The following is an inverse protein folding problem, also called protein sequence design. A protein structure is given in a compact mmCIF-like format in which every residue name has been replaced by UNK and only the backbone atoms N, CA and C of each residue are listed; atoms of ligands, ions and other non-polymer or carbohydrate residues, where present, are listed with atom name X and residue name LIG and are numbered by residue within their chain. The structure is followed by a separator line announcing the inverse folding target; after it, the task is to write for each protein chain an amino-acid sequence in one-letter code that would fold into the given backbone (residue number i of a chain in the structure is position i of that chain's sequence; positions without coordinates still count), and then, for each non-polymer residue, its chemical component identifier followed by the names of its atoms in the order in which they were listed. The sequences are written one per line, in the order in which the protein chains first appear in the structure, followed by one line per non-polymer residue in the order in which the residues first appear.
data_IF_076034533657
#
_entry.id   IF_076034533657
#
_cell.length_a   1.000
_cell.length_b   1.000
_cell.length_c   1.000
_cell.angle_alpha   90.00
_cell.angle_beta   90.00
_cell.angle_gamma   90.00
#
_symmetry.space_group_name_H-M   'P 1'
#
loop_
_entity.id
_entity.type
_entity.pdbx_description
1 polymer ?
#
# COMPACT_ATOMS: atom_id res chain seq x y z
N UNK A 1 60.21 61.57 -41.49
CA UNK A 1 59.41 60.15 -41.70
C UNK A 1 58.74 59.65 -40.84
N UNK A 2 59.65 59.40 -39.27
CA UNK A 2 59.35 59.09 -38.48
C UNK A 2 58.38 59.48 -37.46
N UNK A 3 57.46 60.72 -37.62
CA UNK A 3 56.35 61.08 -36.95
C UNK A 3 55.14 60.39 -37.84
N UNK A 4 55.46 60.41 -39.02
CA UNK A 4 54.06 59.39 -39.47
C UNK A 4 53.33 58.36 -39.29
N UNK A 5 55.18 57.31 -39.38
CA UNK A 5 54.83 55.79 -38.72
C UNK A 5 54.66 55.55 -37.64
N UNK A 6 54.82 56.77 -36.19
CA UNK A 6 54.48 57.05 -34.90
C UNK A 6 53.10 57.05 -34.82
N UNK A 7 52.29 58.07 -35.72
CA UNK A 7 50.74 58.08 -35.85
C UNK A 7 50.04 56.74 -36.13
N UNK A 8 50.76 56.29 -37.25
CA UNK A 8 50.05 54.73 -37.82
C UNK A 8 50.05 54.16 -36.32
N UNK A 9 50.90 53.80 -35.85
CA UNK A 9 50.72 52.97 -35.13
C UNK A 9 50.18 53.48 -33.90
N UNK A 10 50.08 54.28 -33.34
CA UNK A 10 49.26 54.85 -32.08
C UNK A 10 47.87 54.75 -32.51
N UNK A 11 47.76 55.16 -34.05
CA UNK A 11 46.40 54.26 -34.27
C UNK A 11 45.65 52.93 -34.33
N UNK A 12 46.60 51.98 -35.00
CA UNK A 12 46.74 50.48 -35.08
C UNK A 12 46.30 50.06 -33.58
N UNK A 13 47.72 50.93 -32.64
CA UNK A 13 47.34 50.42 -30.93
C UNK A 13 45.71 50.91 -30.57
N UNK A 14 45.36 52.12 -30.58
CA UNK A 14 44.05 52.56 -30.12
C UNK A 14 42.80 51.39 -30.51
N UNK A 15 42.88 50.84 -31.73
CA UNK A 15 42.28 49.96 -32.52
C UNK A 15 42.30 48.54 -31.92
N UNK A 16 43.33 48.05 -31.62
CA UNK A 16 43.80 47.10 -30.99
C UNK A 16 43.03 46.85 -29.30
N UNK A 17 43.22 48.09 -29.07
CA UNK A 17 42.83 48.19 -27.25
C UNK A 17 41.18 48.26 -27.05
N UNK A 18 40.59 48.52 -28.33
CA UNK A 18 39.42 48.63 -28.15
C UNK A 18 38.47 47.06 -28.54
N UNK A 19 39.60 46.77 -29.59
CA UNK A 19 39.30 45.19 -29.85
C UNK A 19 39.60 44.27 -28.40
N UNK A 20 40.19 44.12 -28.17
CA UNK A 20 41.04 43.62 -26.52
C UNK A 20 39.84 43.94 -25.64
N UNK A 21 39.30 45.46 -25.23
CA UNK A 21 38.42 45.80 -24.24
C UNK A 21 36.51 44.64 -24.42
N UNK A 22 36.38 44.38 -25.69
CA UNK A 22 35.30 43.81 -26.38
C UNK A 22 35.88 42.61 -26.04
N UNK A 23 37.11 41.91 -26.35
CA UNK A 23 37.20 40.62 -25.89
C UNK A 23 37.10 39.85 -24.49
N UNK A 24 37.63 40.38 -23.37
CA UNK A 24 37.39 41.06 -22.00
C UNK A 24 36.30 40.67 -21.34
N UNK A 25 34.89 41.48 -22.46
CA UNK A 25 33.55 42.09 -21.80
C UNK A 25 32.62 40.42 -22.32
N UNK A 26 33.33 39.59 -23.31
CA UNK A 26 33.09 38.78 -23.65
C UNK A 26 33.29 37.25 -22.71
N UNK A 27 34.58 36.91 -22.30
CA UNK A 27 35.37 36.49 -21.73
C UNK A 27 34.90 36.18 -19.94
N UNK A 28 34.13 37.51 -19.61
CA UNK A 28 33.37 37.38 -18.40
C UNK A 28 32.06 37.26 -18.13
N UNK A 29 31.72 37.07 -19.71
CA UNK A 29 30.25 36.64 -20.35
C UNK A 29 30.00 35.10 -19.70
N UNK A 30 31.02 34.85 -20.22
CA UNK A 30 31.23 33.09 -20.50
C UNK A 30 31.32 32.36 -18.54
N UNK A 31 32.50 33.26 -18.16
CA UNK A 31 32.90 32.96 -16.62
C UNK A 31 31.44 32.67 -15.84
N UNK A 32 30.36 33.72 -16.17
CA UNK A 32 29.53 33.86 -14.93
C UNK A 32 28.27 32.67 -16.03
N UNK A 33 28.52 32.41 -16.82
CA UNK A 33 27.40 31.94 -17.56
C UNK A 33 27.88 30.20 -17.21
N UNK A 34 29.24 29.66 -17.44
CA UNK A 34 29.43 28.19 -16.77
C UNK A 34 29.39 28.33 -15.41
N UNK A 35 29.50 29.05 -14.30
CA UNK A 35 29.15 29.35 -12.71
C UNK A 35 27.67 27.88 -12.69
N UNK A 36 26.71 29.48 -13.32
CA UNK A 36 25.35 29.04 -13.52
C UNK A 36 25.28 27.64 -14.24
N UNK A 37 25.85 27.25 -15.29
CA UNK A 37 25.56 25.52 -15.70
C UNK A 37 26.10 24.49 -14.78
N UNK A 38 27.00 25.05 -14.12
CA UNK A 38 27.60 23.98 -12.81
C UNK A 38 26.81 23.70 -12.08
N UNK A 39 25.75 24.56 -11.46
CA UNK A 39 25.04 24.83 -10.33
C UNK A 39 23.65 24.01 -10.68
N UNK A 40 23.44 24.06 -12.37
CA UNK A 40 22.27 23.46 -13.01
C UNK A 40 22.73 22.10 -13.09
N UNK A 41 23.50 21.46 -12.99
CA UNK A 41 24.56 20.42 -13.50
C UNK A 41 24.53 19.30 -12.16
N UNK A 42 24.49 20.42 -10.94
CA UNK A 42 24.35 19.58 -9.17
C UNK A 42 22.65 19.28 -9.41
N UNK A 43 21.93 20.61 -9.77
CA UNK A 43 20.49 20.13 -9.42
C UNK A 43 19.71 19.43 -10.15
N UNK A 44 20.08 18.91 -11.65
CA UNK A 44 19.74 18.23 -12.21
C UNK A 44 20.27 16.77 -11.97
N UNK A 45 21.84 16.41 -10.72
CA UNK A 45 21.82 15.40 -10.52
C UNK A 45 20.97 14.77 -9.57
N UNK A 46 20.17 15.68 -8.38
CA UNK A 46 20.29 15.64 -7.67
C UNK A 46 17.88 15.45 -7.53
N UNK A 47 17.62 16.27 -8.72
CA UNK A 47 16.28 15.81 -9.50
C UNK A 47 16.69 14.37 -10.10
N UNK A 48 17.67 13.66 -10.93
CA UNK A 48 17.49 12.42 -11.43
C UNK A 48 17.71 11.38 -10.20
N UNK A 49 18.19 11.46 -8.81
CA UNK A 49 18.42 11.02 -7.87
C UNK A 49 16.77 10.82 -7.18
N UNK A 50 16.18 11.91 -7.37
CA UNK A 50 14.71 11.53 -6.51
C UNK A 50 13.52 11.38 -7.04
N UNK A 51 13.96 11.50 -8.89
CA UNK A 51 12.88 10.94 -9.48
C UNK A 51 12.82 9.21 -9.60
N UNK A 52 14.29 8.72 -9.44
CA UNK A 52 14.48 6.75 -9.21
C UNK A 52 14.00 7.03 -7.73
N UNK A 53 14.01 7.34 -6.97
CA UNK A 53 13.76 7.18 -5.47
C UNK A 53 12.03 7.05 -5.34
N UNK A 54 11.42 7.88 -6.05
CA UNK A 54 9.39 7.75 -6.50
C UNK A 54 9.07 7.25 -7.51
N UNK A 55 10.20 6.50 -8.67
CA UNK A 55 9.94 5.49 -9.46
C UNK A 55 9.74 4.30 -8.21
N UNK A 56 10.64 3.65 -7.62
CA UNK A 56 10.95 2.66 -6.57
C UNK A 56 9.64 2.87 -5.66
N UNK A 57 9.26 3.82 -5.28
CA UNK A 57 7.85 3.76 -4.25
C UNK A 57 6.72 3.97 -4.91
N UNK A 58 7.02 4.34 -6.36
CA UNK A 58 5.51 4.28 -7.08
C UNK A 58 5.16 2.64 -7.37
N UNK A 59 6.64 2.47 -7.54
CA UNK A 59 6.68 0.83 -8.51
C UNK A 59 6.04 -0.27 -6.88
N UNK A 60 6.20 0.03 -5.76
CA UNK A 60 5.91 -1.14 -4.79
C UNK A 60 4.36 -0.41 -4.60
N UNK A 61 3.88 0.75 -4.48
CA UNK A 61 2.45 1.28 -4.24
C UNK A 61 1.62 0.24 -5.05
N UNK A 62 2.05 0.03 -6.49
CA UNK A 62 1.33 -0.18 -7.49
C UNK A 62 1.39 -1.89 -7.47
N UNK A 63 2.59 -2.44 -7.21
CA UNK A 63 2.78 -3.96 -6.92
C UNK A 63 1.76 -3.79 -5.50
N UNK A 64 1.44 -3.47 -4.77
CA UNK A 64 0.45 -3.22 -3.16
C UNK A 64 -0.98 -3.38 -3.34
N UNK A 65 -1.10 -2.27 -4.36
CA UNK A 65 -2.44 -1.94 -5.04
C UNK A 65 -3.49 -3.21 -5.86
N UNK A 66 -2.04 -3.96 -6.89
CA UNK A 66 -2.57 -4.98 -7.59
C UNK A 66 -2.58 -6.18 -6.91
N UNK A 67 -2.42 -6.31 -5.39
CA UNK A 67 -2.54 -7.64 -4.44
C UNK A 67 -4.06 -6.67 -3.64
N UNK A 68 -4.62 -5.69 -3.94
CA UNK A 68 -5.43 -4.96 -2.87
C UNK A 68 -6.90 -5.65 -3.78
N UNK A 69 -6.50 -5.20 -4.77
CA UNK A 69 -7.67 -4.99 -5.78
C UNK A 69 -8.09 -6.71 -6.57
N UNK A 70 -6.44 -7.52 -6.12
CA UNK A 70 -7.05 -9.21 -6.29
C UNK A 70 -8.17 -9.62 -4.72
N UNK A 71 -7.98 -9.07 -3.78
CA UNK A 71 -8.51 -9.08 -3.01
C UNK A 71 -9.65 -8.69 -2.56
N UNK A 72 -9.85 -7.22 -3.11
CA UNK A 72 -11.36 -6.76 -3.27
C UNK A 72 -12.49 -7.73 -4.31
N UNK A 73 -11.82 -8.45 -5.28
CA UNK A 73 -12.13 -8.94 -6.23
C UNK A 73 -12.64 -9.96 -6.04
N UNK A 74 -11.91 -10.55 -4.83
CA UNK A 74 -12.55 -12.06 -3.94
C UNK A 74 -13.48 -11.44 -3.14
N UNK A 75 -13.14 -10.38 -2.73
CA UNK A 75 -14.19 -10.04 -1.82
C UNK A 75 -15.34 -9.75 -2.30
N UNK A 76 -16.04 -9.25 -3.18
CA UNK A 76 -16.94 -9.65 -4.40
C UNK A 76 -17.81 -10.70 -4.34
N UNK A 77 -17.70 -11.37 -2.92
CA UNK A 77 -18.94 -12.81 -2.98
C UNK A 77 -20.27 -11.93 -3.05
N UNK A 78 -21.16 -12.26 -3.81
CA UNK A 78 -22.22 -11.36 -4.02
C UNK A 78 -23.57 -12.14 -3.15
N UNK A 79 -23.53 -11.61 -1.51
CA UNK A 79 -24.86 -11.65 -1.15
C UNK A 79 -25.69 -10.57 -0.86
N UNK A 80 -25.21 -9.37 -0.96
CA UNK A 80 -25.58 -8.62 -0.84
C UNK A 80 -25.87 -7.88 -2.40
N UNK A 81 -26.94 -7.76 -3.11
CA UNK A 81 -26.79 -7.40 -4.68
C UNK A 81 -27.39 -5.97 -4.77
N UNK A 82 -27.60 -5.22 -3.69
CA UNK A 82 -28.01 -3.82 -2.89
C UNK A 82 -27.19 -2.51 -2.69
N UNK A 83 -25.88 -2.47 -3.38
CA UNK A 83 -24.55 -1.86 -3.14
C UNK A 83 -24.76 -0.96 -4.39
N UNK A 84 -24.43 0.66 -4.38
CA UNK A 84 -23.65 1.32 -5.57
C UNK A 84 -22.07 0.43 -5.75
N UNK A 85 -22.34 0.39 -7.20
CA UNK A 85 -21.09 0.19 -7.65
C UNK A 85 -20.90 -1.91 -8.03
N UNK A 86 -21.96 -2.17 -7.75
CA UNK A 86 -22.46 -3.66 -8.54
C UNK A 86 -22.76 -3.83 -9.62
N UNK A 87 -21.69 -3.97 -10.76
CA UNK A 87 -22.10 -4.91 -12.18
C UNK A 87 -22.52 -5.98 -12.47
N UNK A 88 -23.45 -6.23 -12.61
CA UNK A 88 -24.37 -7.48 -12.92
C UNK A 88 -24.07 -7.86 -14.61
N UNK A 89 -22.73 -7.39 -14.98
CA UNK A 89 -22.30 -8.08 -16.00
C UNK A 89 -20.95 -8.98 -15.99
N UNK A 90 -19.94 -8.41 -14.64
CA UNK A 90 -19.16 -9.43 -13.73
C UNK A 90 -20.18 -10.49 -13.60
N UNK A 91 -20.34 -11.78 -14.15
CA UNK A 91 -20.99 -12.97 -13.93
C UNK A 91 -19.75 -13.70 -13.96
N UNK A 92 -18.52 -13.79 -13.10
CA UNK A 92 -17.67 -14.42 -12.84
C UNK A 92 -17.73 -16.28 -12.01
N UNK A 93 -17.56 -16.86 -12.64
CA UNK A 93 -18.29 -18.06 -12.60
C UNK A 93 -17.31 -18.98 -11.86
N UNK A 94 -16.30 -17.92 -10.87
CA UNK A 94 -15.33 -18.50 -9.80
C UNK A 94 -15.48 -18.79 -9.13
N UNK A 95 -16.90 -18.50 -8.21
CA UNK A 95 -17.51 -18.68 -6.70
C UNK A 95 -18.13 -20.38 -7.09
N UNK A 96 -18.29 -21.04 -8.00
CA UNK A 96 -19.20 -22.06 -7.98
C UNK A 96 -17.84 -23.37 -7.73
N UNK A 97 -16.51 -23.29 -7.54
CA UNK A 97 -15.86 -23.82 -7.23
C UNK A 97 -15.51 -23.99 -5.92
N UNK A 98 -15.65 -22.90 -4.86
CA UNK A 98 -15.45 -22.33 -3.35
C UNK A 98 -16.64 -22.97 -2.76
N UNK A 99 -18.03 -23.19 -3.19
CA UNK A 99 -18.93 -23.90 -2.50
C UNK A 99 -19.49 -25.06 -2.95
N UNK A 100 -18.62 -25.32 -3.52
CA UNK A 100 -18.83 -27.31 -3.79
C UNK A 100 -18.00 -28.00 -2.63
N UNK A 101 -16.82 -27.38 -1.88
CA UNK A 101 -16.31 -27.73 -1.07
C UNK A 101 -16.80 -27.96 0.25
N UNK A 102 -17.56 -27.73 0.49
CA UNK A 102 -18.11 -27.51 1.92
C UNK A 102 -19.05 -28.31 1.82
N UNK A 103 -20.58 -28.99 1.22
CA UNK A 103 -21.04 -30.02 1.81
C UNK A 103 -20.80 -30.95 2.10
N UNK A 104 -20.24 -30.92 3.43
CA UNK A 104 -19.82 -31.91 4.42
C UNK A 104 -21.12 -32.41 5.23
N UNK A 105 -21.44 -33.72 4.18
CA UNK A 105 -22.67 -34.26 4.66
C UNK A 105 -22.60 -34.40 6.17
N UNK A 106 -23.43 -33.49 6.89
CA UNK A 106 -23.31 -33.59 8.72
C UNK A 106 -24.36 -34.80 8.85
N UNK A 107 -23.27 -35.90 9.36
CA UNK A 107 -24.40 -37.25 9.90
C UNK A 107 -24.41 -36.84 11.34
N UNK A 108 -25.35 -37.47 11.64
CA UNK A 108 -24.96 -37.64 13.14
C UNK A 108 -24.52 -38.65 13.60
N UNK A 109 -23.54 -38.66 14.84
CA UNK A 109 -22.70 -39.86 15.40
C UNK A 109 -23.69 -40.81 16.40
N UNK A 110 -24.59 -40.08 16.83
CA UNK A 110 -25.67 -40.85 17.69
C UNK A 110 -26.61 -41.82 17.02
N UNK A 111 -26.95 -41.12 15.86
CA UNK A 111 -28.50 -41.91 14.97
C UNK A 111 -27.89 -42.57 13.95
N UNK A 112 -26.35 -42.09 13.10
CA UNK A 112 -26.19 -42.14 11.57
C UNK A 112 -27.07 -41.48 10.75
N UNK A 113 -27.92 -40.78 10.77
CA UNK A 113 -28.52 -39.66 9.55
C UNK A 113 -28.04 -38.57 9.68
N UNK A 114 -28.64 -38.05 8.18
CA UNK A 114 -27.20 -37.34 7.33
C UNK A 114 -28.75 -35.87 8.37
N UNK A 115 -28.37 -34.34 8.36
CA UNK A 115 -28.94 -33.46 8.22
C UNK A 115 -28.93 -32.84 9.62
N UNK A 116 -28.20 -33.46 10.67
CA UNK A 116 -28.52 -32.87 12.07
C UNK A 116 -26.87 -33.09 12.67
N UNK A 117 -26.83 -32.58 13.77
CA UNK A 117 -25.41 -33.17 14.52
C UNK A 117 -26.27 -34.05 16.02
N UNK A 118 -25.02 -34.13 16.56
CA UNK A 118 -25.52 -35.23 17.91
C UNK A 118 -26.15 -34.45 18.93
N UNK A 119 -25.44 -33.21 19.18
CA UNK A 119 -26.57 -32.28 20.15
C UNK A 119 -27.68 -32.00 19.88
N UNK A 120 -28.51 -32.22 18.49
CA UNK A 120 -29.61 -31.56 18.03
C UNK A 120 -30.25 -33.11 17.50
N UNK A 121 -29.83 -34.29 17.88
CA UNK A 121 -30.34 -35.50 17.72
C UNK A 121 -31.92 -35.71 18.56
N UNK A 122 -32.85 -36.14 17.84
CA UNK A 122 -34.20 -36.34 18.47
C UNK A 122 -34.36 -37.93 19.22
N UNK A 123 -33.23 -38.29 19.19
CA UNK A 123 -33.35 -39.99 19.45
C UNK A 123 -32.44 -39.60 20.58
N UNK A 124 -31.46 -38.50 20.79
CA UNK A 124 -31.02 -38.07 22.36
C UNK A 124 -31.63 -37.38 23.40
N UNK A 125 -32.67 -37.16 22.87
CA UNK A 125 -33.66 -36.55 24.10
C UNK A 125 -34.62 -37.92 24.65
N UNK A 126 -33.79 -38.32 25.84
CA UNK A 126 -34.22 -38.96 26.75
C UNK A 126 -35.25 -37.56 27.66
N UNK A 127 -36.13 -37.81 27.82
CA UNK A 127 -37.22 -36.87 28.72
C UNK A 127 -36.63 -36.68 30.14
N UNK A 128 -35.42 -36.22 30.44
CA UNK A 128 -34.89 -35.70 32.08
C UNK A 128 -34.91 -34.11 31.97
N UNK A 129 -36.25 -34.16 32.44
CA UNK A 129 -37.04 -32.97 32.86
C UNK A 129 -35.67 -32.08 33.84
N UNK A 130 -35.00 -30.85 33.00
CA UNK A 130 -34.05 -30.39 34.02
C UNK A 130 -34.84 -29.27 34.46
N UNK A 131 -35.58 -29.16 35.44
CA UNK A 131 -36.27 -28.13 36.80
C UNK A 131 -34.87 -27.21 36.86
N UNK A 132 -35.24 -26.19 35.73
CA UNK A 132 -34.59 -24.76 35.50
C UNK A 132 -35.18 -23.65 36.76
N UNK A 133 -34.11 -23.87 37.86
CA UNK A 133 -34.90 -22.60 38.89
C UNK A 133 -34.30 -21.51 38.65
N UNK A 134 -34.98 -20.53 38.73
CA UNK A 134 -34.68 -18.74 38.28
C UNK A 134 -34.14 -18.75 39.35
N UNK A 135 -32.62 -17.57 39.38
CA UNK A 135 -31.61 -17.28 40.37
C UNK A 135 -31.53 -16.12 39.89
N UNK A 136 -31.60 -14.88 40.81
CA UNK A 136 -31.39 -13.35 40.30
C UNK A 136 -29.42 -13.64 40.50
N UNK A 137 -28.99 -12.83 38.69
CA UNK A 137 -27.98 -12.32 38.63
C UNK A 137 -27.42 -11.72 39.77
N UNK A 138 -26.17 -12.84 40.17
CA UNK A 138 -25.20 -11.67 40.72
C UNK A 138 -24.51 -13.03 42.37
N UNK A 139 -25.49 -14.31 42.52
CA UNK A 139 -25.11 -15.28 43.49
C UNK A 139 -24.41 -16.33 42.95
N UNK A 140 -22.89 -16.83 42.99
CA UNK A 140 -22.45 -17.58 42.67
C UNK A 140 -22.51 -18.41 43.65
N UNK A 141 -22.41 -20.00 43.43
CA UNK A 141 -22.40 -20.76 44.18
C UNK A 141 -21.02 -21.30 45.20
N UNK A 142 -20.57 -20.59 45.89
CA UNK A 142 -19.12 -20.05 46.25
C UNK A 142 -18.54 -21.48 47.12
N UNK A 143 -19.01 -22.56 46.68
CA UNK A 143 -18.32 -23.82 47.31
C UNK A 143 -18.70 -24.67 45.88
N UNK A 144 -18.15 -25.02 45.15
CA UNK A 144 -18.08 -25.76 43.74
C UNK A 144 -16.33 -26.76 44.08
N UNK A 145 -16.47 -27.67 45.03
CA UNK A 145 -15.18 -28.45 45.15
C UNK A 145 -14.89 -29.08 44.17
N UNK A 146 -14.17 -28.55 43.08
CA UNK A 146 -13.49 -29.44 41.37
C UNK A 146 -11.99 -28.61 41.59
N UNK A 147 -11.44 -29.21 40.97
CA UNK A 147 -9.85 -28.71 40.93
C UNK A 147 -10.57 -27.50 40.20
N UNK A 148 -9.60 -26.83 40.71
CA UNK A 148 -8.92 -24.89 40.29
C UNK A 148 -8.42 -24.73 38.67
N UNK A 149 -8.90 -24.96 37.95
CA UNK A 149 -8.46 -24.25 36.60
C UNK A 149 -8.81 -22.99 36.34
N UNK A 150 -8.39 -22.06 37.37
CA UNK A 150 -7.97 -20.68 36.62
C UNK A 150 -6.72 -19.95 36.85
N UNK A 151 -5.90 -20.21 35.84
CA UNK A 151 -5.04 -19.71 35.57
C UNK A 151 -4.57 -17.99 35.72
N UNK A 152 -3.87 -17.63 36.78
CA UNK A 152 -3.98 -16.54 36.68
C UNK A 152 -2.11 -15.74 36.44
N UNK A 153 -1.95 -14.50 35.40
CA UNK A 153 -0.38 -14.49 35.30
C UNK A 153 -0.05 -13.75 36.31
N UNK A 154 1.60 -13.50 36.48
CA UNK A 154 1.69 -13.24 37.55
C UNK A 154 2.57 -11.79 36.43
N UNK A 155 2.67 -10.58 37.56
CA UNK A 155 2.50 -9.15 37.28
C UNK A 155 4.61 -9.45 37.58
#
# INVERSE_FOLDING_TARGET
MEYLLLKKIVKDRAKENVELKNCILELKKDEGMNEKNSSLEKENLDLKSEIDALKRTFSKFSSSNDKMDKLLGMQRCVFDRVGLGFDEMNKVKHFDKFLDRKKKVMNCNFCGKVGHITSTCWNRKSSTKIKTIWILKGTFPTNVKGPKTIWVPKI
#
